data_IF_357819733095
#
_entry.id   IF_357819733095
#
_cell.length_a   1.000
_cell.length_b   1.000
_cell.length_c   1.000
_cell.angle_alpha   90.00
_cell.angle_beta   90.00
_cell.angle_gamma   90.00
#
_symmetry.space_group_name_H-M   'P 1'
#
loop_
_entity.id
_entity.type
_entity.pdbx_description
1 polymer ?
#
# COMPACT_ATOMS: atom_id res chain seq x y z
N UNK A 1 -9.37 -23.84 -4.37
CA UNK A 1 -9.84 -22.46 -4.77
C UNK A 1 -11.62 -22.18 -4.94
N UNK A 2 -12.69 -22.00 -4.19
CA UNK A 2 -13.98 -21.62 -4.52
C UNK A 2 -13.99 -20.02 -5.57
N UNK A 3 -13.12 -19.31 -5.74
CA UNK A 3 -12.58 -18.41 -6.85
C UNK A 3 -11.89 -18.69 -8.06
N UNK A 4 -12.87 -18.92 -9.15
CA UNK A 4 -11.96 -19.28 -10.37
C UNK A 4 -10.53 -18.24 -10.96
N UNK A 5 -9.77 -19.21 -11.68
CA UNK A 5 -8.27 -18.79 -12.02
C UNK A 5 -8.68 -17.18 -13.08
N UNK A 6 -9.43 -17.04 -13.41
CA UNK A 6 -9.54 -16.48 -14.77
C UNK A 6 -9.79 -14.80 -13.91
N UNK A 7 -10.09 -14.94 -12.11
CA UNK A 7 -10.28 -13.71 -11.58
C UNK A 7 -8.89 -12.78 -11.03
N UNK A 8 -9.10 -11.62 -10.73
CA UNK A 8 -8.05 -10.68 -10.13
C UNK A 8 -8.91 -10.95 -8.69
N UNK A 9 -8.37 -10.60 -7.51
CA UNK A 9 -8.75 -10.66 -5.97
C UNK A 9 -8.05 -9.13 -5.52
N UNK A 10 -8.91 -8.19 -4.78
CA UNK A 10 -8.69 -6.87 -4.49
C UNK A 10 -8.39 -7.56 -3.06
N UNK A 11 -7.96 -7.29 -2.31
CA UNK A 11 -7.33 -7.22 -0.97
C UNK A 11 -7.36 -6.02 -0.32
N UNK A 12 -8.23 -5.95 1.06
CA UNK A 12 -7.42 -4.67 1.49
C UNK A 12 -6.41 -5.00 2.74
N UNK A 13 -5.78 -3.85 2.56
CA UNK A 13 -4.21 -4.20 3.18
C UNK A 13 -3.83 -2.69 3.51
N UNK A 14 -5.28 -2.07 4.19
CA UNK A 14 -5.24 -0.40 4.79
C UNK A 14 -6.67 -0.62 5.55
N UNK A 15 -6.33 0.04 6.95
CA UNK A 15 -7.79 -0.14 7.60
C UNK A 15 -8.19 1.21 8.04
N UNK A 16 -9.44 1.23 7.24
CA UNK A 16 -9.95 2.40 6.93
C UNK A 16 -11.18 2.70 8.49
N UNK A 17 -10.68 1.98 9.74
CA UNK A 17 -11.27 1.74 10.77
C UNK A 17 -10.16 2.68 12.22
N UNK A 18 -9.09 3.24 11.24
CA UNK A 18 -8.12 3.44 12.43
C UNK A 18 -7.43 4.73 11.98
N UNK A 19 -7.37 5.71 12.56
CA UNK A 19 -6.18 7.02 12.09
C UNK A 19 -5.01 6.88 11.97
N UNK A 20 -4.44 6.06 12.75
CA UNK A 20 -3.13 5.72 12.56
C UNK A 20 -2.89 5.11 11.01
N UNK A 21 -1.75 5.81 10.28
CA UNK A 21 -0.96 5.18 9.27
C UNK A 21 -0.32 3.96 9.23
N UNK A 22 -0.96 3.32 8.31
CA UNK A 22 0.22 1.84 8.68
C UNK A 22 1.80 2.02 8.20
N UNK A 23 2.91 0.95 8.92
CA UNK A 23 3.92 1.44 8.37
C UNK A 23 4.01 0.46 6.96
N UNK A 24 5.21 0.83 6.18
CA UNK A 24 4.91 0.12 5.11
C UNK A 24 5.61 -1.56 4.95
N UNK A 25 6.34 -1.38 6.14
CA UNK A 25 6.54 -2.96 6.31
C UNK A 25 5.22 -4.05 7.26
N UNK A 26 4.20 -3.10 7.53
CA UNK A 26 3.25 -4.16 8.25
C UNK A 26 2.14 -4.11 7.06
N UNK A 27 2.17 -3.43 6.19
CA UNK A 27 1.33 -3.63 4.79
C UNK A 27 2.27 -4.40 4.24
N UNK A 28 3.84 -4.70 3.99
CA UNK A 28 4.46 -5.90 3.19
C UNK A 28 4.00 -7.04 4.04
N UNK A 29 3.60 -7.07 5.20
CA UNK A 29 3.74 -7.99 5.70
C UNK A 29 2.25 -8.94 5.41
N UNK A 30 1.42 -7.93 5.29
CA UNK A 30 -0.38 -8.22 4.92
C UNK A 30 0.19 -8.78 3.20
N UNK A 31 0.46 -8.18 2.56
CA UNK A 31 0.88 -9.15 1.06
C UNK A 31 1.49 -9.62 0.93
N UNK A 32 2.44 -10.47 1.76
CA UNK A 32 3.87 -11.28 1.66
C UNK A 32 2.35 -12.52 2.29
N UNK A 33 1.43 -12.36 3.15
CA UNK A 33 0.40 -13.36 3.61
C UNK A 33 -0.65 -13.71 2.33
N UNK A 34 -0.74 -12.41 1.75
CA UNK A 34 -1.92 -12.74 0.53
C UNK A 34 -1.26 -13.68 -0.30
N UNK A 35 0.16 -13.63 -0.63
CA UNK A 35 0.92 -14.20 -1.77
C UNK A 35 0.86 -15.84 -1.55
N UNK A 36 0.64 -16.00 -0.28
CA UNK A 36 0.82 -17.51 -0.15
C UNK A 36 -0.34 -18.44 -0.29
N UNK A 37 -1.62 -17.29 -1.00
CA UNK A 37 -2.53 -18.03 -1.29
C UNK A 37 -3.27 -17.42 -2.88
N UNK A 38 -2.88 -16.40 -3.29
CA UNK A 38 -2.97 -15.89 -4.53
C UNK A 38 -1.59 -14.98 -5.46
N UNK A 39 -1.56 -16.00 -6.54
CA UNK A 39 -0.60 -15.53 -7.91
C UNK A 39 -0.20 -13.68 -8.14
N UNK A 40 1.11 -13.51 -7.89
CA UNK A 40 0.89 -11.94 -7.93
C UNK A 40 0.52 -11.20 -9.25
N UNK A 41 0.37 -11.72 -9.90
CA UNK A 41 -0.50 -11.91 -11.23
C UNK A 41 -2.27 -11.49 -10.95
N UNK A 42 -2.40 -12.03 -10.09
CA UNK A 42 -4.23 -11.74 -9.78
C UNK A 42 -4.02 -11.10 -8.59
N UNK A 43 -3.16 -10.97 -7.80
CA UNK A 43 -3.54 -9.99 -6.35
C UNK A 43 -3.69 -8.18 -7.00
N UNK A 44 -4.42 -7.75 -6.29
CA UNK A 44 -4.46 -6.41 -6.25
C UNK A 44 -4.48 -5.82 -4.64
N UNK A 45 -4.07 -4.72 -4.51
CA UNK A 45 -4.07 -4.31 -3.30
C UNK A 45 -4.93 -3.16 -3.19
N UNK A 46 -5.41 -3.05 -2.13
CA UNK A 46 -6.64 -2.04 -2.01
C UNK A 46 -6.82 -1.91 0.05
N UNK A 47 -7.14 -0.46 0.09
CA UNK A 47 -8.02 -0.52 1.41
C UNK A 47 -9.15 -1.62 1.63
N UNK A 48 -9.56 -1.48 2.79
CA UNK A 48 -10.44 -2.81 3.46
C UNK A 48 -12.39 -2.08 2.84
N UNK A 49 -12.10 -0.86 3.24
CA UNK A 49 -13.13 0.22 2.63
C UNK A 49 -12.83 1.46 2.00
N UNK A 50 -13.85 2.61 1.68
CA UNK A 50 -13.91 3.39 1.11
C UNK A 50 -13.74 3.96 2.90
N UNK A 51 -12.66 5.41 2.83
CA UNK A 51 -12.43 6.57 3.88
C UNK A 51 -13.71 7.44 3.77
N UNK A 52 -14.62 7.51 3.57
CA UNK A 52 -16.00 8.02 3.91
C UNK A 52 -16.48 8.13 4.86
N UNK A 53 -16.20 6.37 5.56
CA UNK A 53 -16.75 6.18 6.92
C UNK A 53 -15.32 6.43 7.80
N UNK A 54 -15.98 6.54 8.68
CA UNK A 54 -14.89 7.23 10.13
C UNK A 54 -14.54 8.62 10.73
N UNK A 55 -15.02 9.65 9.40
CA UNK A 55 -14.67 10.78 9.86
C UNK A 55 -12.82 10.70 9.22
N UNK A 56 -12.76 9.90 8.30
CA UNK A 56 -11.31 10.12 7.92
C UNK A 56 -10.52 11.38 6.77
N UNK A 57 -9.79 12.22 7.72
CA UNK A 57 -9.67 13.38 6.62
C UNK A 57 -8.77 12.64 5.16
N UNK A 58 -8.87 13.91 4.25
CA UNK A 58 -7.87 14.05 2.79
C UNK A 58 -6.82 13.00 3.40
N UNK A 59 -6.11 14.29 4.26
CA UNK A 59 -4.24 13.51 4.72
C UNK A 59 -3.77 12.34 5.11
N UNK A 60 -4.78 11.85 6.16
CA UNK A 60 -4.79 10.71 6.51
C UNK A 60 -4.74 9.24 5.17
N UNK A 61 -6.24 9.74 4.57
CA UNK A 61 -6.19 8.69 3.77
C UNK A 61 -5.30 9.05 2.54
N UNK A 62 -4.78 10.09 2.27
CA UNK A 62 -3.40 10.13 1.36
C UNK A 62 -1.89 9.48 2.10
N UNK A 63 -1.73 9.72 3.02
CA UNK A 63 -0.77 9.26 3.90
C UNK A 63 -0.74 7.60 3.97
N UNK A 64 -2.20 7.04 3.70
CA UNK A 64 -2.16 5.45 3.99
C UNK A 64 -2.14 4.91 2.58
N UNK A 65 -2.40 5.96 1.66
CA UNK A 65 -2.16 5.53 0.38
C UNK A 65 -0.81 5.21 -0.20
N UNK A 66 0.11 6.44 0.46
CA UNK A 66 1.60 6.84 0.24
C UNK A 66 2.02 5.45 1.12
N UNK A 67 1.43 4.98 1.95
CA UNK A 67 2.01 3.41 2.59
C UNK A 67 1.67 2.18 2.01
N UNK A 68 0.28 1.81 1.20
CA UNK A 68 0.10 0.85 0.38
C UNK A 68 1.42 0.55 -0.70
N UNK A 69 1.67 1.86 -1.42
CA UNK A 69 2.39 1.87 -2.37
C UNK A 69 4.03 1.82 -1.89
N UNK A 70 4.20 2.46 -0.90
CA UNK A 70 5.61 1.65 -0.04
C UNK A 70 5.75 0.38 0.10
N UNK A 71 4.76 0.25 0.56
CA UNK A 71 4.61 -1.64 1.20
C UNK A 71 4.54 -2.49 0.18
N UNK A 72 3.78 -2.00 -0.74
CA UNK A 72 3.73 -3.56 -2.14
C UNK A 72 5.17 -3.01 -2.73
N UNK A 73 6.29 -1.51 -2.87
CA UNK A 73 7.69 -1.80 -3.38
C UNK A 73 8.73 -2.86 -2.93
N UNK A 74 8.10 -2.90 -1.58
CA UNK A 74 8.93 -3.70 -0.93
C UNK A 74 8.95 -5.24 -1.41
N UNK A 75 7.74 -5.58 -1.29
CA UNK A 75 7.32 -6.94 -2.04
C UNK A 75 7.95 -6.86 -3.51
N UNK A 76 7.48 -6.17 -3.99
CA UNK A 76 8.10 -5.70 -5.73
C UNK A 76 9.50 -6.09 -5.86
N UNK A 77 10.35 -5.51 -5.12
CA UNK A 77 11.80 -6.06 -4.78
C UNK A 77 12.06 -6.96 -4.58
N UNK A 78 11.25 -7.73 -3.55
CA UNK A 78 11.41 -9.25 -3.06
C UNK A 78 11.31 -9.88 -4.32
N UNK A 79 9.79 -9.76 -5.19
CA UNK A 79 9.86 -10.53 -6.24
C UNK A 79 11.31 -9.97 -7.46
N UNK A 80 11.45 -9.60 -7.62
CA UNK A 80 12.81 -9.38 -8.88
C UNK A 80 12.10 -8.05 -9.63
N UNK A 81 10.72 -7.42 -9.17
CA UNK A 81 9.86 -6.50 -9.81
C UNK A 81 10.33 -4.98 -9.99
N UNK A 82 10.10 -4.15 -11.10
CA UNK A 82 10.17 -2.81 -10.85
C UNK A 82 9.69 -2.01 -9.24
N UNK A 83 10.32 -1.53 -9.19
CA UNK A 83 9.47 -0.49 -7.73
C UNK A 83 8.96 0.36 -8.89
N UNK A 84 7.67 1.31 -8.03
CA UNK A 84 6.77 2.45 -8.57
C UNK A 84 7.37 3.64 -8.07
N UNK A 85 7.48 4.81 -9.08
CA UNK A 85 8.05 6.29 -8.22
C UNK A 85 7.10 6.34 -6.87
N UNK A 86 7.25 7.14 -6.11
CA UNK A 86 6.52 7.61 -5.04
C UNK A 86 6.33 8.68 -4.91
N UNK A 87 5.84 9.66 -5.41
CA UNK A 87 6.21 11.10 -5.50
C UNK A 87 6.38 11.76 -4.04
N UNK A 88 4.90 11.29 -3.20
CA UNK A 88 5.03 11.49 -1.63
C UNK A 88 6.29 11.60 -0.83
N UNK A 89 7.34 10.36 -1.60
CA UNK A 89 8.74 10.17 -0.63
C UNK A 89 9.88 10.95 -1.41
N UNK A 90 9.59 11.40 -2.64
CA UNK A 90 10.86 12.17 -3.25
C UNK A 90 11.16 13.65 -2.29
N UNK A 91 12.49 13.52 -2.04
CA UNK A 91 12.83 14.22 -1.23
C UNK A 91 12.61 16.34 -2.02
N UNK A 92 12.81 15.63 -3.52
CA UNK A 92 13.57 17.11 -4.29
C UNK A 92 11.93 18.38 -4.37
N UNK A 93 10.59 16.73 -4.34
CA UNK A 93 9.32 17.48 -3.94
C UNK A 93 8.85 18.27 -2.56
N UNK A 94 10.20 18.22 -1.35
CA UNK A 94 9.89 18.63 0.14
C UNK A 94 9.92 20.26 -0.64
N UNK A 95 9.07 20.63 0.38
CA UNK A 95 9.12 22.17 0.61
C UNK A 95 9.79 22.43 1.82
N UNK A 96 10.36 21.09 2.75
CA UNK A 96 11.92 21.98 3.83
C UNK A 96 12.67 21.77 3.22
N UNK A 97 13.40 22.57 3.35
CA UNK A 97 15.01 22.79 2.69
C UNK A 97 15.47 21.70 3.27
N UNK A 98 16.45 21.18 2.65
CA UNK A 98 17.66 20.10 2.80
C UNK A 98 18.79 20.98 3.00
N UNK A 99 19.27 20.88 4.21
CA UNK A 99 20.23 21.24 5.18
C UNK A 99 21.14 20.04 4.41
N UNK A 100 22.40 20.61 4.02
CA UNK A 100 23.54 20.02 4.20
C UNK A 100 23.75 19.24 5.63
N UNK A 101 23.56 18.49 5.55
CA UNK A 101 24.57 17.40 6.66
C UNK A 101 26.00 17.14 5.96
#
# INVERSE_FOLDING_TARGET
>A
SLISKDKKIAVGVISHRTMQIERPEEVASLIRRCLEYIEPERLILSSDCGFGRQSMSRMHAFYKMVSLVRGANIVRRELGLEEVYVPATDPKLSMVPFTDQ
#
